data_IF_566802951988
#
_entry.id   IF_566802951988
#
_cell.length_a   1.000
_cell.length_b   1.000
_cell.length_c   1.000
_cell.angle_alpha   90.00
_cell.angle_beta   90.00
_cell.angle_gamma   90.00
#
_symmetry.space_group_name_H-M   'P 1'
#
loop_
_entity.id
_entity.type
_entity.pdbx_description
1 polymer ?
#
# COMPACT_ATOMS: atom_id res chain seq x y z
N UNK A 1 -7.27 9.93 -3.32
CA UNK A 1 -6.04 8.87 -2.99
C UNK A 1 -5.73 9.29 -1.47
N UNK A 2 -6.17 8.25 -0.37
CA UNK A 2 -5.91 8.15 0.66
C UNK A 2 -4.39 7.38 0.75
N UNK A 3 -3.74 7.81 2.30
CA UNK A 3 -2.55 7.88 2.28
C UNK A 3 -2.59 6.68 3.45
N UNK A 4 -2.58 5.49 3.81
CA UNK A 4 -2.18 4.76 4.25
C UNK A 4 -1.46 4.33 5.67
N UNK A 5 -0.12 4.29 5.83
CA UNK A 5 0.88 3.97 6.04
C UNK A 5 2.13 4.71 5.29
N UNK A 6 2.57 5.66 6.10
CA UNK A 6 4.15 6.26 5.80
C UNK A 6 5.69 5.29 6.91
N UNK A 7 6.40 4.63 5.66
CA UNK A 7 7.13 4.19 6.24
C UNK A 7 8.53 4.23 5.52
N UNK A 8 9.91 4.58 6.72
CA UNK A 8 11.01 5.14 5.60
C UNK A 8 10.84 5.74 4.56
N UNK A 9 10.95 5.18 3.89
CA UNK A 9 10.83 5.76 2.42
C UNK A 9 9.64 5.64 1.61
N UNK A 10 8.48 4.86 2.10
CA UNK A 10 7.54 3.93 1.32
C UNK A 10 6.03 4.50 1.81
N UNK A 11 5.62 4.53 0.57
CA UNK A 11 4.09 5.64 1.13
C UNK A 11 3.43 4.77 0.50
N UNK A 12 2.15 3.85 1.43
CA UNK A 12 1.17 3.16 1.69
C UNK A 12 -0.04 3.75 0.75
N UNK A 13 -0.51 3.21 0.20
CA UNK A 13 -2.05 4.64 -0.67
C UNK A 13 -3.08 3.36 -1.07
N UNK A 14 -4.08 4.01 -1.08
CA UNK A 14 -5.16 3.60 -1.98
C UNK A 14 -5.72 4.92 -3.30
N UNK A 15 -6.19 4.71 -4.01
CA UNK A 15 -6.98 4.96 -4.59
C UNK A 15 -8.33 5.19 -4.34
N UNK A 16 -9.14 6.21 -5.27
CA UNK A 16 -10.71 6.08 -4.52
C UNK A 16 -11.16 5.19 -5.82
N UNK A 17 -10.52 4.82 -6.85
CA UNK A 17 -11.58 4.00 -7.02
C UNK A 17 -11.32 2.74 -7.58
N UNK A 18 -10.82 2.42 -6.25
CA UNK A 18 -10.03 1.24 -5.87
C UNK A 18 -11.27 0.70 -5.28
N UNK A 19 -12.34 0.98 -4.67
CA UNK A 19 -13.44 1.12 -3.70
C UNK A 19 -14.50 0.13 -4.80
N UNK A 20 -14.08 -0.03 -5.92
CA UNK A 20 -14.92 -0.81 -6.65
C UNK A 20 -14.56 -2.10 -6.91
N UNK A 21 -12.95 -2.23 -7.13
CA UNK A 21 -12.53 -3.27 -6.92
C UNK A 21 -12.86 -4.58 -5.44
N UNK A 22 -13.30 -6.02 -6.60
CA UNK A 22 -13.86 -6.65 -5.71
C UNK A 22 -12.87 -6.95 -4.78
N UNK A 23 -11.47 -6.93 -5.17
CA UNK A 23 -10.26 -8.23 -3.98
C UNK A 23 -9.26 -6.76 -3.50
N UNK A 24 -9.04 -6.87 -1.97
CA UNK A 24 -8.49 -5.53 -1.66
C UNK A 24 -6.73 -5.90 -1.88
N UNK A 25 -6.64 -4.73 -1.98
CA UNK A 25 -5.23 -4.48 -2.57
C UNK A 25 -4.54 -2.76 -2.09
N UNK A 26 -3.45 -2.62 -2.22
CA UNK A 26 -2.59 -1.68 -2.09
C UNK A 26 -1.53 -0.99 -2.74
N UNK A 27 -1.03 0.14 -3.06
CA UNK A 27 -0.35 0.90 -4.17
C UNK A 27 0.63 1.15 -3.19
N UNK A 28 2.01 1.15 -3.58
CA UNK A 28 3.13 2.11 -2.94
C UNK A 28 4.31 2.80 -3.76
N UNK A 29 4.41 3.79 -3.40
CA UNK A 29 5.18 4.67 -3.86
C UNK A 29 6.15 5.13 -3.15
N UNK A 30 6.89 6.30 -3.48
CA UNK A 30 8.34 6.19 -3.01
C UNK A 30 7.80 7.80 -1.79
N UNK A 31 8.67 8.65 -0.84
CA UNK A 31 8.25 9.56 -0.44
C UNK A 31 8.04 10.65 -0.92
N UNK A 32 8.74 10.50 -2.34
CA UNK A 32 8.42 12.13 -3.04
C UNK A 32 7.41 12.45 -3.68
N UNK A 33 6.00 11.14 -3.46
CA UNK A 33 4.53 11.50 -3.61
C UNK A 33 4.55 11.31 -5.10
N UNK A 34 5.47 11.77 -6.11
CA UNK A 34 5.30 11.18 -7.70
C UNK A 34 5.72 9.77 -7.64
N UNK A 35 4.11 9.43 -8.95
CA UNK A 35 4.32 8.21 -9.06
C UNK A 35 5.49 7.82 -9.79
N UNK A 36 6.15 7.92 -10.30
CA UNK A 36 7.53 7.50 -10.57
C UNK A 36 8.25 6.40 -10.47
N UNK A 37 7.64 6.06 -8.92
CA UNK A 37 8.38 4.56 -8.66
C UNK A 37 6.14 4.18 -8.08
N UNK A 38 6.06 3.16 -8.44
CA UNK A 38 4.49 2.61 -7.97
C UNK A 38 4.58 1.25 -8.26
N UNK A 39 4.12 0.20 -7.22
CA UNK A 39 4.00 -1.07 -7.09
C UNK A 39 1.84 -0.86 -6.76
N UNK A 40 1.38 -2.38 -7.28
CA UNK A 40 0.19 -2.31 -6.86
C UNK A 40 0.54 -3.82 -6.22
N UNK A 41 0.17 -3.86 -5.22
CA UNK A 41 -0.06 -5.75 -4.45
C UNK A 41 -1.26 -6.09 -4.31
N UNK A 42 -1.75 -6.95 -4.67
CA UNK A 42 -3.24 -7.82 -3.99
C UNK A 42 -2.52 -7.81 -2.91
N UNK A 43 -3.75 -8.17 -1.81
CA UNK A 43 -3.25 -8.18 -0.51
C UNK A 43 -4.22 -9.20 0.34
N UNK A 44 -5.54 -9.46 0.08
CA UNK A 44 -5.92 -11.27 0.01
C UNK A 44 -6.68 -11.80 -0.97
N UNK A 45 -6.82 -12.83 -1.05
CA UNK A 45 -6.36 -13.84 0.23
C UNK A 45 -4.59 -14.31 0.33
N UNK A 46 -3.63 -13.19 -0.68
CA UNK A 46 -2.44 -13.57 -0.64
C UNK A 46 -2.00 -12.46 -0.83
N UNK A 47 -0.89 -12.15 -0.79
CA UNK A 47 0.25 -10.70 -0.76
C UNK A 47 1.27 -11.36 -2.12
N UNK A 48 0.53 -10.77 -3.58
CA UNK A 48 1.23 -10.67 -4.85
C UNK A 48 1.18 -9.58 -5.23
N UNK A 49 2.50 -9.47 -6.08
CA UNK A 49 2.92 -8.29 -7.10
C UNK A 49 2.13 -8.43 -8.17
N UNK A 50 0.98 -7.24 -8.57
CA UNK A 50 0.32 -7.14 -9.44
C UNK A 50 1.24 -6.38 -10.93
N UNK A 51 1.29 -5.36 -10.44
CA UNK A 51 2.45 -4.39 -11.49
C UNK A 51 3.85 -3.78 -10.48
N UNK A 52 4.79 -3.28 -11.12
CA UNK A 52 5.76 -2.59 -10.59
C UNK A 52 6.46 -1.63 -12.01
N UNK A 53 6.25 -0.59 -11.46
CA UNK A 53 6.96 0.80 -12.05
C UNK A 53 8.08 1.27 -11.34
N UNK A 54 9.30 0.97 -11.77
CA UNK A 54 10.54 1.73 -11.28
C UNK A 54 11.32 1.61 -10.10
N UNK A 55 10.72 0.16 -8.93
CA UNK A 55 11.15 -0.65 -7.90
C UNK A 55 12.29 -1.66 -8.65
N UNK A 56 13.56 -1.67 -7.68
CA UNK A 56 13.87 -2.92 -8.74
C UNK A 56 13.69 -3.73 -7.35
N UNK A 57 14.29 -5.18 -7.51
CA UNK A 57 14.19 -6.72 -7.01
C UNK A 57 14.23 -6.50 -5.34
N UNK A 58 15.55 -5.60 -5.28
CA UNK A 58 16.10 -5.25 -3.27
C UNK A 58 14.76 -4.59 -2.90
N UNK A 59 14.22 -3.42 -3.83
CA UNK A 59 13.03 -2.49 -3.29
C UNK A 59 12.12 -3.66 -2.88
N UNK A 60 11.28 -4.34 -4.08
CA UNK A 60 10.48 -4.81 -3.82
C UNK A 60 10.14 -6.21 -2.69
N UNK A 61 11.40 -6.78 -2.60
CA UNK A 61 11.83 -7.63 -1.29
C UNK A 61 11.48 -6.41 0.03
N UNK A 62 12.25 -5.72 -0.11
CA UNK A 62 11.43 -4.91 1.32
C UNK A 62 10.12 -4.31 1.55
N UNK A 63 9.61 -4.05 0.25
CA UNK A 63 8.06 -3.62 0.16
C UNK A 63 7.61 -5.15 0.72
N UNK A 64 7.27 -5.81 0.50
CA UNK A 64 6.68 -7.29 0.56
C UNK A 64 6.93 -7.83 1.91
N UNK A 65 8.17 -7.42 2.48
CA UNK A 65 8.39 -7.56 4.21
C UNK A 65 7.72 -6.49 5.18
N UNK A 66 8.07 -5.20 4.40
CA UNK A 66 6.79 -4.32 5.60
C UNK A 66 5.58 -4.44 5.18
N UNK A 67 5.01 -5.07 4.32
CA UNK A 67 3.42 -5.19 3.85
C UNK A 67 3.56 -6.18 4.85
N UNK A 68 4.05 -7.13 4.97
CA UNK A 68 4.09 -8.77 5.96
C UNK A 68 4.12 -8.10 7.14
N UNK A 69 5.01 -7.23 7.91
CA UNK A 69 5.54 -6.69 9.49
C UNK A 69 4.12 -5.76 9.85
N UNK A 70 3.71 -5.22 8.87
CA UNK A 70 2.17 -4.14 9.19
C UNK A 70 1.50 -4.86 8.75
N UNK A 71 1.04 -5.98 8.29
CA UNK A 71 -0.21 -6.51 8.16
C UNK A 71 -1.37 -6.16 8.95
N UNK A 72 -1.61 -6.12 9.98
CA UNK A 72 -2.54 -5.57 10.91
C UNK A 72 -2.80 -3.76 10.86
N UNK A 73 -2.45 -3.38 10.91
CA UNK A 73 -1.72 -2.25 10.80
C UNK A 73 -2.94 -1.72 8.90
N UNK A 74 -2.40 -2.58 7.82
CA UNK A 74 -2.70 -1.82 6.73
C UNK A 74 -4.14 -2.54 6.54
N UNK A 75 -4.01 -3.99 7.04
CA UNK A 75 -5.23 -4.68 6.60
C UNK A 75 -6.61 -3.84 7.54
N UNK A 76 -6.89 -3.15 8.86
CA UNK A 76 -7.84 -2.16 9.49
C UNK A 76 -7.91 -1.23 8.55
N UNK A 77 -6.91 -0.14 7.99
CA UNK A 77 -7.13 0.36 6.87
C UNK A 77 -7.88 0.34 5.79
N UNK A 78 -7.59 -0.66 5.08
CA UNK A 78 -7.96 -1.17 3.66
C UNK A 78 -9.47 -1.67 4.32
N UNK A 79 -9.91 -2.17 5.13
CA UNK A 79 -11.08 -2.51 5.64
C UNK A 79 -11.80 -1.01 6.16
N UNK A 80 -11.15 -0.11 6.44
CA UNK A 80 -12.15 1.66 6.55
C UNK A 80 -12.15 1.81 5.04
N UNK A 81 -11.23 1.76 4.53
CA UNK A 81 -11.47 1.81 2.91
C UNK A 81 -12.76 1.48 1.91
N UNK A 82 -12.57 0.05 2.03
CA UNK A 82 -13.69 -0.80 1.66
C UNK A 82 -14.86 -0.63 1.87
N UNK A 83 -15.04 -0.48 3.31
CA UNK A 83 -16.51 0.15 4.04
C UNK A 83 -17.20 1.42 4.40
N UNK A 84 -16.27 2.22 3.42
CA UNK A 84 -16.49 3.51 2.77
C UNK A 84 -16.02 4.75 3.99
N UNK A 85 -15.27 4.37 5.31
CA UNK A 85 -14.92 4.59 6.15
C UNK A 85 -13.40 5.88 6.00
N UNK A 86 -13.26 6.64 6.36
CA UNK A 86 -11.93 7.68 6.16
C UNK A 86 -11.30 7.17 6.73
N UNK A 87 -9.92 7.15 6.23
CA UNK A 87 -8.56 6.33 6.20
C UNK A 87 -7.93 7.56 7.03
N UNK A 88 -6.64 6.81 7.59
CA UNK A 88 -5.76 7.63 8.43
C UNK A 88 -4.53 7.53 7.98
N UNK A 89 -3.71 8.50 7.39
CA UNK A 89 -2.06 8.59 7.12
C UNK A 89 -1.51 8.29 8.37
N UNK A 90 -0.64 7.10 8.75
CA UNK A 90 -0.34 6.45 9.79
C UNK A 90 1.12 6.53 9.42
N UNK A 91 2.04 7.45 10.06
CA UNK A 91 3.49 7.77 10.24
C UNK A 91 4.02 6.88 11.52
N UNK A 92 4.97 5.72 10.97
CA UNK A 92 5.65 5.09 12.05
C UNK A 92 7.17 5.77 11.89
N UNK A 93 8.01 5.82 12.28
CA UNK A 93 9.40 6.32 12.89
C UNK A 93 10.27 4.82 13.03
N UNK A 94 11.02 4.16 11.84
CA UNK A 94 11.72 2.87 11.93
C UNK A 94 13.07 3.12 12.50
#
# INVERSE_FOLDING_TARGET
MGKLLILSKYVFLVFSADINEKRKHIHITDKKGNLEKLCKYWFEPEIVLEYNYGFNEKELNKIKKLIKDNFVTINDQLDKFFSGKPVKSIKKDQ
#
